data_IF_289402936993
#
_entry.id   IF_289402936993
#
_cell.length_a   1.000
_cell.length_b   1.000
_cell.length_c   1.000
_cell.angle_alpha   90.00
_cell.angle_beta   90.00
_cell.angle_gamma   90.00
#
_symmetry.space_group_name_H-M   'P 1'
#
loop_
_entity.id
_entity.type
_entity.pdbx_description
1 polymer ?
#
# COMPACT_ATOMS: atom_id res chain seq x y z
N UNK A 1 19.01 5.02 -9.33
CA UNK A 1 17.56 5.35 -8.87
C UNK A 1 16.87 4.67 -9.28
N UNK A 2 16.63 3.17 -9.17
CA UNK A 2 15.56 2.09 -9.75
C UNK A 2 14.68 1.30 -9.12
N UNK A 3 15.35 1.39 -7.47
CA UNK A 3 14.08 1.11 -6.64
C UNK A 3 13.29 1.93 -6.54
N UNK A 4 13.48 3.42 -6.35
CA UNK A 4 11.96 3.88 -5.73
C UNK A 4 10.72 4.01 -6.58
N UNK A 5 10.86 3.71 -7.90
CA UNK A 5 9.94 3.69 -8.83
C UNK A 5 9.45 2.09 -8.40
N UNK A 6 10.50 1.08 -8.50
CA UNK A 6 9.82 0.01 -8.39
C UNK A 6 8.95 -0.20 -7.00
N UNK A 7 9.47 0.54 -6.11
CA UNK A 7 8.35 0.27 -4.96
C UNK A 7 7.18 0.90 -5.22
N UNK A 8 6.76 2.44 -5.94
CA UNK A 8 5.83 3.17 -6.37
C UNK A 8 5.10 2.35 -7.34
N UNK A 9 5.62 1.47 -8.25
CA UNK A 9 4.86 0.52 -9.31
C UNK A 9 4.34 -0.78 -7.92
N UNK A 10 4.82 -1.20 -7.24
CA UNK A 10 4.09 -2.04 -6.51
C UNK A 10 2.69 -1.64 -5.49
N UNK A 11 3.35 -0.55 -5.13
CA UNK A 11 2.57 0.62 -3.80
C UNK A 11 1.47 0.40 -4.82
N UNK A 12 1.48 1.22 -6.00
CA UNK A 12 0.11 1.06 -7.40
C UNK A 12 -0.62 0.00 -7.26
N UNK A 13 -0.24 -0.99 -7.67
CA UNK A 13 -0.40 -2.15 -8.29
C UNK A 13 -1.05 -3.22 -6.71
N UNK A 14 -0.58 -3.07 -5.50
CA UNK A 14 -0.81 -3.42 -4.53
C UNK A 14 -2.36 -2.66 -3.70
N UNK A 15 -2.34 -1.18 -4.02
CA UNK A 15 -3.45 -0.59 -3.65
C UNK A 15 -4.77 -0.87 -4.70
N UNK A 16 -4.40 -0.81 -5.97
CA UNK A 16 -5.17 -1.23 -7.38
C UNK A 16 -5.90 -2.71 -7.11
N UNK A 17 -5.06 -3.42 -6.63
CA UNK A 17 -5.69 -4.58 -6.20
C UNK A 17 -6.53 -4.57 -5.26
N UNK A 18 -6.09 -4.28 -3.73
CA UNK A 18 -7.01 -3.87 -2.82
C UNK A 18 -8.38 -3.28 -3.37
N UNK A 19 -8.03 -2.03 -3.85
CA UNK A 19 -9.79 -1.87 -4.24
C UNK A 19 -10.74 -2.25 -5.09
N UNK A 20 -9.93 -3.20 -6.09
CA UNK A 20 -10.45 -4.10 -7.32
C UNK A 20 -11.19 -5.34 -6.08
N UNK A 21 -10.03 -6.19 -5.22
CA UNK A 21 -10.56 -7.57 -5.02
C UNK A 21 -10.70 -7.65 -3.43
N UNK A 22 -10.72 -6.10 -2.73
CA UNK A 22 -10.97 -6.01 -1.29
C UNK A 22 -11.33 -4.30 -1.16
N UNK A 23 -12.15 -4.36 -1.65
CA UNK A 23 -12.66 -2.73 -1.36
C UNK A 23 -13.39 -2.87 -0.03
N UNK A 24 -13.39 -3.64 0.47
CA UNK A 24 -13.73 -3.57 2.59
C UNK A 24 -11.96 -3.15 3.19
N UNK A 25 -10.98 -3.15 2.71
CA UNK A 25 -9.63 -3.35 3.19
C UNK A 25 -9.26 -1.24 2.41
N UNK A 26 -9.98 -1.56 1.64
CA UNK A 26 -9.42 0.07 0.56
C UNK A 26 -10.59 1.30 1.51
N UNK A 27 -11.88 0.69 2.30
CA UNK A 27 -12.16 1.54 2.88
C UNK A 27 -12.01 2.51 4.19
N UNK A 28 -11.31 1.08 4.95
CA UNK A 28 -10.14 1.22 5.97
C UNK A 28 -8.45 2.64 5.34
N UNK A 29 -8.34 2.14 4.21
CA UNK A 29 -7.29 2.74 3.75
C UNK A 29 -7.87 4.39 3.47
N UNK A 30 -9.13 4.96 3.34
CA UNK A 30 -9.75 5.90 2.61
C UNK A 30 -9.91 7.12 3.75
N UNK A 31 -10.34 6.36 5.30
CA UNK A 31 -10.32 6.69 6.40
C UNK A 31 -9.09 7.68 6.89
N UNK A 32 -8.20 7.27 6.43
CA UNK A 32 -6.22 8.04 6.69
C UNK A 32 -6.21 8.80 5.22
N UNK A 33 -6.15 10.00 5.22
CA UNK A 33 -5.35 10.26 3.94
C UNK A 33 -3.71 10.73 3.80
N UNK A 34 -3.65 9.67 3.43
CA UNK A 34 -1.57 9.21 3.82
C UNK A 34 -1.03 8.44 2.56
N UNK A 35 -2.23 8.53 1.35
CA UNK A 35 -1.98 7.63 0.51
C UNK A 35 -1.46 8.16 -0.76
N UNK A 36 -0.69 8.03 -1.45
CA UNK A 36 0.21 8.74 -2.37
C UNK A 36 1.28 10.07 -2.10
N UNK A 37 2.15 10.14 -1.82
CA UNK A 37 2.90 11.30 -1.99
C UNK A 37 2.73 11.50 -3.20
N UNK A 38 2.17 12.79 -3.22
CA UNK A 38 2.32 14.03 -4.78
C UNK A 38 3.67 14.29 -4.50
N UNK A 39 3.84 14.23 -5.79
CA UNK A 39 5.60 14.73 -6.27
C UNK A 39 5.77 15.91 -6.11
N UNK A 40 5.35 16.53 -4.33
CA UNK A 40 6.06 17.66 -4.33
C UNK A 40 6.50 17.55 -2.70
N UNK A 41 6.65 15.92 -2.23
CA UNK A 41 7.49 15.95 -1.38
C UNK A 41 8.78 15.47 -1.67
N UNK A 42 9.72 16.18 -1.94
CA UNK A 42 10.68 15.37 -2.35
C UNK A 42 12.03 14.83 -1.20
N UNK A 43 11.19 14.79 0.26
CA UNK A 43 12.19 14.20 1.12
C UNK A 43 11.44 12.54 1.13
N UNK A 44 10.76 11.94 0.44
CA UNK A 44 10.40 10.80 0.61
C UNK A 44 11.34 9.97 0.61
N UNK A 45 12.28 9.60 1.72
CA UNK A 45 13.39 8.80 1.81
C UNK A 45 12.62 7.50 1.40
N UNK A 46 13.79 5.86 1.27
CA UNK A 46 13.09 5.41 0.08
C UNK A 46 12.48 4.18 1.21
N UNK A 47 13.22 4.58 2.21
CA UNK A 47 12.63 3.88 3.63
C UNK A 47 11.52 4.27 3.98
N UNK A 48 10.78 5.11 3.77
CA UNK A 48 9.51 5.63 4.07
C UNK A 48 8.65 5.00 2.91
N UNK A 49 8.60 5.26 2.01
CA UNK A 49 8.06 4.37 0.91
C UNK A 49 8.51 2.72 0.50
N UNK A 50 8.77 2.15 0.94
CA UNK A 50 9.61 0.81 1.77
C UNK A 50 8.47 0.36 2.72
N UNK A 51 8.44 0.93 3.72
CA UNK A 51 7.34 1.02 5.01
C UNK A 51 6.31 0.99 4.81
N UNK A 52 5.61 1.85 3.99
CA UNK A 52 4.59 1.74 3.63
C UNK A 52 3.94 0.53 2.94
N UNK A 53 4.79 0.14 1.85
CA UNK A 53 4.27 -0.53 1.30
C UNK A 53 4.62 -1.82 2.00
N UNK A 54 5.22 -2.23 2.56
CA UNK A 54 5.40 -3.72 3.80
C UNK A 54 4.08 -3.90 4.39
N UNK A 55 3.80 -2.45 4.94
CA UNK A 55 2.41 -2.15 6.07
C UNK A 55 0.82 -2.26 5.10
N UNK A 56 1.13 -1.74 3.59
CA UNK A 56 0.13 -2.33 2.97
C UNK A 56 0.04 -3.83 2.53
N UNK A 57 0.80 -4.59 2.79
CA UNK A 57 1.62 -6.04 2.44
C UNK A 57 1.11 -6.64 3.57
N UNK A 58 1.38 -6.22 4.50
CA UNK A 58 0.71 -6.88 5.85
C UNK A 58 -0.78 -6.88 6.17
N UNK A 59 -1.18 -5.73 6.07
CA UNK A 59 -2.60 -5.55 5.96
C UNK A 59 -3.40 -6.29 5.08
N UNK A 60 -3.26 -6.56 3.81
CA UNK A 60 -3.44 -7.70 3.14
C UNK A 60 -3.23 -9.55 3.06
N UNK A 61 -2.20 -9.04 3.41
CA UNK A 61 -1.66 -11.05 4.41
C UNK A 61 -2.60 -11.38 6.08
N UNK A 62 -2.74 -10.36 6.30
CA UNK A 62 -3.59 -10.56 7.88
C UNK A 62 -4.65 -10.85 7.51
N UNK A 63 -5.78 -10.01 6.08
CA UNK A 63 -6.97 -10.05 5.49
C UNK A 63 -7.03 -11.26 5.26
N UNK A 64 -6.12 -11.79 4.30
CA UNK A 64 -5.75 -13.46 3.57
C UNK A 64 -6.32 -14.71 4.59
N UNK A 65 -5.03 -14.15 5.62
CA UNK A 65 -4.97 -15.50 6.63
C UNK A 65 -6.29 -15.69 7.06
N UNK A 66 -6.91 -14.45 7.92
CA UNK A 66 -7.99 -14.45 8.50
C UNK A 66 -8.89 -14.90 7.89
N UNK A 67 -9.41 -14.68 6.41
CA UNK A 67 -10.66 -14.97 5.42
C UNK A 67 -10.04 -16.69 4.81
N UNK A 68 -8.84 -16.94 5.37
CA UNK A 68 -8.52 -18.15 4.86
C UNK A 68 -8.66 -19.61 6.35
N UNK A 69 -8.70 -18.79 7.22
CA UNK A 69 -9.32 -19.68 8.35
C UNK A 69 -10.60 -19.88 8.81
N UNK A 70 -11.77 -19.91 8.20
CA UNK A 70 -12.92 -19.63 8.10
C UNK A 70 -13.36 -20.83 6.91
#
# INVERSE_FOLDING_TARGET
MKNLQKILTQITQLTTNIETNYPELYRFLDENPMTIPSMNHPHIDSKVMQDYLESLKQLLHHHLETHKAK
#
